data_IF_342381156278
#
_entry.id   IF_342381156278
#
_cell.length_a   1.000
_cell.length_b   1.000
_cell.length_c   1.000
_cell.angle_alpha   90.00
_cell.angle_beta   90.00
_cell.angle_gamma   90.00
#
_symmetry.space_group_name_H-M   'P 1'
#
loop_
_entity.id
_entity.type
_entity.pdbx_description
1 polymer ?
#
# COMPACT_ATOMS: atom_id res chain seq x y z
N UNK A 1 -12.11 2.69 4.78
CA UNK A 1 -11.14 2.33 3.40
C UNK A 1 -10.61 2.69 1.92
N UNK A 2 -11.72 3.89 1.67
CA UNK A 2 -11.09 4.55 0.30
C UNK A 2 -9.45 5.55 0.85
N UNK A 3 -9.40 5.64 1.59
CA UNK A 3 -8.01 6.79 2.21
C UNK A 3 -7.05 5.82 2.45
N UNK A 4 -6.79 4.36 3.14
CA UNK A 4 -5.85 3.71 3.02
C UNK A 4 -5.38 3.05 1.89
N UNK A 5 -6.65 2.71 0.67
CA UNK A 5 -6.18 1.69 -0.38
C UNK A 5 -5.12 3.23 -1.05
N UNK A 6 -5.58 4.62 -1.01
CA UNK A 6 -5.05 5.59 -1.36
C UNK A 6 -3.73 5.68 -0.89
N UNK A 7 -3.71 5.61 0.46
CA UNK A 7 -1.74 5.78 1.38
C UNK A 7 -1.09 5.01 0.36
N UNK A 8 -1.70 3.78 0.35
CA UNK A 8 -0.70 2.38 -0.06
C UNK A 8 -0.71 2.85 -1.76
N UNK A 9 -1.15 3.47 -2.48
CA UNK A 9 -0.67 3.98 -3.78
C UNK A 9 0.41 4.90 -3.61
N UNK A 10 -0.21 6.12 -2.91
CA UNK A 10 1.15 6.93 -3.08
C UNK A 10 2.35 6.21 -2.10
N UNK A 11 2.17 5.74 -0.98
CA UNK A 11 3.87 5.32 -1.04
C UNK A 11 4.53 4.45 -1.57
N UNK A 12 3.60 3.40 -2.64
CA UNK A 12 4.37 2.54 -3.72
C UNK A 12 4.71 3.44 -4.84
N UNK A 13 4.27 4.56 -5.50
CA UNK A 13 4.30 5.62 -6.32
C UNK A 13 5.68 6.28 -5.75
N UNK A 14 5.90 6.66 -4.32
CA UNK A 14 7.27 7.22 -3.68
C UNK A 14 8.36 6.27 -3.99
N UNK A 15 7.98 4.83 -4.00
CA UNK A 15 8.70 3.95 -4.12
C UNK A 15 9.27 3.63 -5.71
N UNK A 16 8.85 3.87 -6.42
CA UNK A 16 9.03 3.51 -7.81
C UNK A 16 8.55 2.13 -7.88
N UNK A 17 7.40 1.43 -7.58
CA UNK A 17 7.39 0.55 -7.41
C UNK A 17 6.06 0.52 -8.33
N UNK A 18 5.78 -0.87 -9.07
CA UNK A 18 4.51 -1.24 -9.95
C UNK A 18 3.65 -1.38 -9.52
N UNK A 19 2.48 -1.59 -9.37
CA UNK A 19 1.37 -2.99 -9.15
C UNK A 19 1.69 -4.39 -8.75
N UNK A 20 2.13 -4.37 -10.05
CA UNK A 20 2.96 -6.18 -10.49
C UNK A 20 3.91 -6.23 -9.37
N UNK A 21 4.98 -5.46 -9.35
CA UNK A 21 5.87 -5.47 -8.56
C UNK A 21 5.25 -5.87 -6.88
N UNK A 22 4.90 -5.10 -6.10
CA UNK A 22 3.73 -4.89 -5.27
C UNK A 22 3.50 -6.16 -4.94
N UNK A 23 2.44 -6.49 -5.75
CA UNK A 23 1.65 -7.84 -6.34
C UNK A 23 2.20 -9.01 -6.17
N UNK A 24 3.65 -9.16 -6.65
CA UNK A 24 4.37 -10.54 -6.46
C UNK A 24 5.51 -10.17 -5.22
N UNK A 25 5.77 -9.41 -4.19
CA UNK A 25 6.09 -8.94 -3.22
C UNK A 25 5.37 -9.65 -2.05
N UNK A 26 4.21 -9.50 -2.35
CA UNK A 26 2.90 -9.83 -1.35
C UNK A 26 2.05 -11.09 -1.64
N UNK A 27 2.54 -11.67 -2.69
CA UNK A 27 1.66 -13.09 -3.32
C UNK A 27 0.45 -13.17 -4.02
N UNK A 28 0.17 -11.61 -3.93
CA UNK A 28 -0.79 -11.17 -5.03
C UNK A 28 -1.29 -11.53 -6.14
N UNK A 29 -2.52 -11.06 -7.02
CA UNK A 29 -2.42 -10.42 -8.58
C UNK A 29 -2.37 -9.19 -8.54
N UNK A 30 -1.80 -8.44 -9.58
CA UNK A 30 -1.72 -7.22 -9.69
C UNK A 30 -3.06 -6.44 -9.65
N UNK A 31 -4.65 -7.21 -10.29
CA UNK A 31 -5.87 -6.69 -10.26
C UNK A 31 -6.17 -6.84 -8.42
N UNK A 32 -5.62 -7.57 -7.69
CA UNK A 32 -6.07 -7.65 -6.77
C UNK A 32 -5.10 -6.55 -6.01
N UNK A 33 -3.98 -6.24 -6.14
CA UNK A 33 -3.37 -5.11 -5.62
C UNK A 33 -4.23 -3.48 -6.29
N UNK A 34 -4.79 -3.72 -7.74
CA UNK A 34 -5.40 -2.22 -8.27
C UNK A 34 -6.66 -2.20 -7.16
N UNK A 35 -7.42 -3.08 -6.72
CA UNK A 35 -8.44 -2.79 -6.10
C UNK A 35 -8.24 -2.83 -4.68
N UNK A 36 -7.64 -2.84 -4.40
CA UNK A 36 -7.11 -2.60 -2.77
C UNK A 36 -6.53 -1.22 -2.81
N UNK A 37 -5.90 -0.69 -4.14
CA UNK A 37 -5.64 0.99 -3.95
C UNK A 37 -6.77 1.76 -4.25
N UNK A 38 -7.87 1.25 -4.86
CA UNK A 38 -8.90 1.86 -5.05
C UNK A 38 -10.02 1.59 -3.81
N UNK A 39 -9.52 0.98 -2.72
CA UNK A 39 -10.43 0.48 -1.63
C UNK A 39 -11.98 0.13 -1.61
N UNK A 40 -11.58 -0.75 -2.59
CA UNK A 40 -12.91 -2.13 -2.86
C UNK A 40 -12.84 -3.03 -2.33
N UNK A 41 -11.88 -3.34 -1.48
CA UNK A 41 -11.34 -4.00 -0.63
C UNK A 41 -10.97 -3.99 0.84
N UNK A 42 -11.55 -4.87 1.80
CA UNK A 42 -11.04 -4.96 3.23
C UNK A 42 -9.95 -5.81 2.83
N UNK A 43 -9.12 -4.50 3.96
CA UNK A 43 -7.64 -5.61 4.61
C UNK A 43 -7.84 -5.95 5.73
N UNK A 44 -7.29 -7.09 6.31
CA UNK A 44 -6.62 -7.52 7.04
C UNK A 44 -5.77 -6.71 7.83
N UNK A 45 -5.44 -6.89 9.08
CA UNK A 45 -3.88 -6.95 9.37
C UNK A 45 -2.89 -7.37 9.21
N UNK A 46 -3.01 -8.58 8.68
CA UNK A 46 -2.20 -9.45 7.89
C UNK A 46 -1.54 -8.81 6.51
N UNK A 47 -2.46 -8.31 5.50
CA UNK A 47 -2.05 -8.46 4.72
C UNK A 47 -1.82 -6.66 4.71
N UNK A 48 -2.33 -5.91 5.48
CA UNK A 48 -1.72 -4.49 5.96
C UNK A 48 -0.07 -4.57 6.53
N UNK A 49 0.18 -5.79 7.01
CA UNK A 49 1.15 -5.35 7.51
C UNK A 49 2.51 -6.18 6.20
N UNK A 50 1.89 -6.84 5.30
CA UNK A 50 2.66 -7.83 4.40
C UNK A 50 2.90 -6.58 3.46
N UNK A 51 1.75 -5.61 3.52
CA UNK A 51 1.82 -4.46 2.54
C UNK A 51 3.11 -3.30 3.23
N UNK A 52 3.10 -3.04 4.04
CA UNK A 52 4.15 -2.42 4.99
C UNK A 52 5.45 -2.86 4.64
N UNK A 53 5.26 -4.12 4.88
CA UNK A 53 6.80 -4.63 4.72
C UNK A 53 7.41 -4.59 3.40
N UNK A 54 6.55 -4.72 2.46
CA UNK A 54 6.84 -5.00 0.85
C UNK A 54 6.94 -3.29 0.97
N UNK A 55 6.57 -1.98 1.13
CA UNK A 55 6.84 -0.86 0.89
C UNK A 55 7.78 -0.46 1.73
N UNK A 56 8.41 -1.12 2.77
CA UNK A 56 9.52 -0.72 3.86
C UNK A 56 9.07 0.29 4.54
N UNK A 57 7.86 0.27 5.22
CA UNK A 57 7.03 1.30 6.18
C UNK A 57 6.29 0.75 7.02
N UNK A 58 6.29 1.61 8.16
CA UNK A 58 4.88 1.29 9.16
C UNK A 58 4.05 0.93 8.45
N UNK A 59 2.69 -0.42 9.01
CA UNK A 59 1.60 -0.04 8.98
C UNK A 59 0.73 0.81 9.31
N UNK A 60 1.07 1.69 10.39
CA UNK A 60 0.62 3.15 11.07
C UNK A 60 0.93 3.78 10.23
N UNK A 61 2.33 4.27 8.99
CA UNK A 61 2.52 5.21 8.23
C UNK A 61 0.69 5.36 7.14
N UNK A 62 1.24 3.69 6.61
CA UNK A 62 0.10 3.45 5.78
C UNK A 62 -1.47 4.26 6.36
N UNK A 63 -1.71 4.13 7.29
CA UNK A 63 -3.26 3.97 8.15
C UNK A 63 -3.01 5.82 8.15
N UNK A 64 -2.30 6.42 9.15
CA UNK A 64 -2.14 7.86 9.52
C UNK A 64 -0.64 8.13 8.24
N UNK A 65 -1.25 8.46 7.07
CA UNK A 65 -0.08 9.40 5.85
C UNK A 65 -0.13 10.47 5.97
N UNK A 66 0.58 11.31 6.94
CA UNK A 66 1.16 12.63 6.90
C UNK A 66 1.93 12.92 5.30
N UNK A 67 1.36 13.35 4.88
CA UNK A 67 1.93 14.02 3.19
C UNK A 67 3.20 14.34 3.13
N UNK A 68 3.19 15.33 4.41
CA UNK A 68 4.22 15.97 4.76
C UNK A 68 5.24 14.89 4.75
N UNK A 69 5.41 13.61 5.75
CA UNK A 69 6.79 13.34 6.38
C UNK A 69 7.44 12.35 5.21
N UNK A 70 7.38 12.38 4.07
CA UNK A 70 8.15 12.30 3.07
C UNK A 70 8.68 13.04 2.19
N UNK A 71 8.26 14.50 2.34
CA UNK A 71 9.37 15.48 1.80
C UNK A 71 10.31 16.18 2.82
N UNK A 72 11.20 15.47 2.58
CA UNK A 72 12.48 15.98 3.27
C UNK A 72 13.68 16.27 2.16
#
# INVERSE_FOLDING_TARGET
MKKLGKNIRIVREIRNLTQEALASAIGYSQKHVSRIEKGQIQLDDECIERISKALKVSPQKLIHLDCKSFLK
#
